data_IF_796136080562
#
_entry.id   IF_796136080562
#
_cell.length_a   1.000
_cell.length_b   1.000
_cell.length_c   1.000
_cell.angle_alpha   90.00
_cell.angle_beta   90.00
_cell.angle_gamma   90.00
#
_symmetry.space_group_name_H-M   'P 1'
#
loop_
_entity.id
_entity.type
_entity.pdbx_description
1 polymer ?
#
# COMPACT_ATOMS: atom_id res chain seq x y z
N UNK A 1 53.67 -15.70 7.98
CA UNK A 1 51.97 -16.33 7.72
C UNK A 1 50.85 -14.98 7.89
N UNK A 2 51.39 -13.44 7.14
CA UNK A 2 50.80 -12.44 7.08
C UNK A 2 49.78 -12.24 5.79
N UNK A 3 50.97 -12.44 4.46
CA UNK A 3 50.22 -12.12 3.41
C UNK A 3 49.16 -13.17 2.64
N UNK A 4 48.80 -14.44 3.57
CA UNK A 4 47.59 -15.35 3.14
C UNK A 4 45.94 -14.33 3.16
N UNK A 5 46.36 -13.94 4.32
CA UNK A 5 45.14 -13.23 5.62
C UNK A 5 44.72 -11.69 4.58
N UNK A 6 46.06 -10.88 4.09
CA UNK A 6 45.47 -10.07 3.44
C UNK A 6 44.93 -9.99 1.79
N UNK A 7 45.34 -11.39 1.09
CA UNK A 7 44.67 -11.02 0.09
C UNK A 7 43.39 -11.84 0.15
N UNK A 8 42.72 -12.44 1.47
CA UNK A 8 41.49 -13.01 1.40
C UNK A 8 40.50 -11.69 2.20
N UNK A 9 40.93 -10.90 2.54
CA UNK A 9 40.78 -9.67 3.00
C UNK A 9 40.22 -8.70 1.84
N UNK A 10 41.01 -8.99 0.54
CA UNK A 10 40.68 -7.57 -0.86
C UNK A 10 39.60 -8.54 -1.69
N UNK A 11 39.95 -9.89 -1.30
CA UNK A 11 39.04 -10.62 -2.18
C UNK A 11 37.01 -10.68 -1.45
N UNK A 12 37.28 -10.32 -0.28
CA UNK A 12 36.07 -10.04 0.71
C UNK A 12 35.21 -8.54 0.14
N UNK A 13 36.24 -7.81 0.02
CA UNK A 13 35.55 -6.25 -0.59
C UNK A 13 34.94 -6.16 -1.49
N UNK A 14 35.05 -7.29 -2.54
CA UNK A 14 34.32 -7.20 -4.16
C UNK A 14 33.18 -8.28 -3.92
N UNK A 15 32.76 -8.27 -2.52
CA UNK A 15 31.50 -9.21 -2.53
C UNK A 15 30.27 -8.40 -1.84
N UNK A 16 30.51 -7.14 -2.39
CA UNK A 16 29.60 -6.20 -2.12
C UNK A 16 28.48 -6.31 -2.95
N UNK A 17 27.34 -7.03 -2.68
CA UNK A 17 26.32 -7.59 -4.02
C UNK A 17 25.29 -6.02 -4.00
N UNK A 18 25.23 -5.87 -5.20
CA UNK A 18 24.14 -4.53 -5.29
C UNK A 18 22.70 -5.21 -4.82
N UNK A 19 22.16 -4.06 -4.03
CA UNK A 19 20.98 -4.89 -3.39
C UNK A 19 20.15 -3.73 -4.41
N UNK A 20 19.26 -4.40 -5.27
CA UNK A 20 18.43 -3.40 -6.07
C UNK A 20 16.99 -3.73 -5.07
N UNK A 21 17.39 -2.38 -4.63
CA UNK A 21 16.33 -1.86 -3.81
C UNK A 21 15.23 -0.72 -4.90
N UNK A 22 14.24 -1.09 -4.91
CA UNK A 22 13.15 -0.33 -5.66
C UNK A 22 12.89 1.00 -5.12
N UNK A 23 12.49 1.96 -5.59
CA UNK A 23 11.84 3.13 -4.56
C UNK A 23 10.78 2.82 -3.68
N UNK A 24 10.45 2.51 -2.95
CA UNK A 24 9.66 2.30 -1.85
C UNK A 24 8.65 3.63 -1.90
N UNK A 25 7.33 3.51 -2.26
CA UNK A 25 6.31 4.24 -2.33
C UNK A 25 5.75 4.32 -0.91
N UNK A 26 5.13 5.09 0.13
CA UNK A 26 5.14 5.14 1.37
C UNK A 26 3.49 5.70 0.92
N UNK A 27 2.36 4.62 2.26
CA UNK A 27 0.95 5.31 2.17
C UNK A 27 0.60 5.14 3.45
N UNK A 28 0.19 6.69 4.16
CA UNK A 28 -0.49 6.49 5.57
C UNK A 28 -2.07 6.21 5.41
N UNK A 29 -2.40 5.29 6.02
CA UNK A 29 -3.96 4.40 5.77
C UNK A 29 -4.49 4.69 7.56
N UNK A 30 -5.99 5.59 7.47
CA UNK A 30 -6.95 5.82 8.07
C UNK A 30 -7.58 5.46 8.07
N UNK A 31 -8.63 4.25 8.46
CA UNK A 31 -9.47 3.57 8.73
C UNK A 31 -10.43 4.03 9.74
N UNK A 32 -11.87 4.16 9.56
CA UNK A 32 -12.71 4.81 10.75
C UNK A 32 -14.17 4.07 10.17
N UNK A 33 -14.78 3.28 11.33
CA UNK A 33 -16.15 2.56 11.14
C UNK A 33 -16.39 3.81 11.31
N UNK A 34 -18.24 3.55 10.29
CA UNK A 34 -19.47 4.14 10.85
C UNK A 34 -20.26 3.31 11.02
N UNK A 35 -21.10 4.00 12.48
CA UNK A 35 -21.83 3.36 13.31
C UNK A 35 -23.05 4.45 13.07
N UNK A 36 -24.02 3.89 12.84
CA UNK A 36 -25.33 4.38 12.76
C UNK A 36 -26.30 3.83 13.57
N UNK A 37 -27.28 4.03 14.43
CA UNK A 37 -28.68 3.48 15.10
C UNK A 37 -27.90 2.04 15.84
N UNK A 38 -26.46 1.87 16.28
CA UNK A 38 -25.87 1.04 16.91
C UNK A 38 -25.43 -0.39 16.03
N UNK A 39 -25.63 0.31 14.74
CA UNK A 39 -25.15 -0.77 13.42
C UNK A 39 -24.20 -0.38 12.62
N UNK A 40 -23.18 -1.03 12.55
CA UNK A 40 -22.10 -0.67 11.34
C UNK A 40 -22.76 -0.37 10.06
N UNK A 41 -22.78 0.85 9.83
CA UNK A 41 -23.13 1.01 8.30
C UNK A 41 -21.91 1.16 7.15
N UNK A 42 -20.67 0.90 7.67
CA UNK A 42 -19.75 0.96 6.52
C UNK A 42 -18.22 1.54 7.37
N UNK A 43 -17.11 2.00 5.86
CA UNK A 43 -15.87 1.97 6.90
C UNK A 43 -15.53 3.37 6.01
N UNK A 44 -15.21 4.60 6.27
CA UNK A 44 -13.89 5.31 5.59
C UNK A 44 -12.74 5.46 5.58
N UNK A 45 -12.15 5.26 4.19
CA UNK A 45 -10.87 5.19 4.22
C UNK A 45 -10.37 6.77 3.74
N UNK A 46 -9.21 6.70 4.15
CA UNK A 46 -8.05 7.93 3.80
C UNK A 46 -6.47 7.27 3.73
N UNK A 47 -6.24 7.85 2.58
CA UNK A 47 -4.69 7.74 1.95
C UNK A 47 -4.35 8.54 1.90
N UNK A 48 -2.86 8.74 2.63
CA UNK A 48 -2.12 10.01 2.28
C UNK A 48 -0.66 9.60 1.87
N UNK A 49 -0.48 9.81 -0.01
CA UNK A 49 1.08 9.47 -0.12
C UNK A 49 2.08 10.09 0.60
N UNK A 50 3.45 10.06 0.87
CA UNK A 50 4.60 10.26 1.08
C UNK A 50 4.76 11.80 -0.14
N UNK A 51 5.94 12.91 0.09
CA UNK A 51 5.69 14.12 -0.71
C UNK A 51 6.26 13.44 -1.99
N UNK A 52 7.51 12.34 -1.98
CA UNK A 52 8.33 11.89 -2.69
C UNK A 52 6.90 11.18 -4.63
N UNK A 53 6.14 10.29 -3.36
CA UNK A 53 5.13 9.96 -4.69
C UNK A 53 4.15 10.78 -5.12
N UNK A 54 3.51 11.71 -4.08
CA UNK A 54 2.79 12.87 -4.14
C UNK A 54 2.87 13.59 -5.62
N UNK A 55 4.58 13.95 -5.31
CA UNK A 55 4.95 15.41 -6.45
C UNK A 55 5.46 14.73 -7.75
N UNK A 56 5.47 13.07 -7.92
CA UNK A 56 5.26 12.36 -9.40
C UNK A 56 3.67 12.17 -9.64
N UNK A 57 2.64 12.08 -8.88
CA UNK A 57 1.68 11.82 -9.39
C UNK A 57 1.54 13.36 -10.11
N UNK A 58 1.61 14.83 -8.77
CA UNK A 58 1.04 15.99 -9.29
C UNK A 58 2.00 16.42 -10.49
N UNK A 59 3.24 16.16 -10.98
CA UNK A 59 4.18 16.14 -11.92
C UNK A 59 2.78 15.30 -13.36
N UNK A 60 3.03 14.35 -13.28
CA UNK A 60 2.10 13.77 -14.24
C UNK A 60 0.89 14.59 -14.44
N UNK A 61 -0.08 14.77 -13.53
CA UNK A 61 -1.17 15.27 -13.26
C UNK A 61 -0.79 17.22 -14.06
N UNK A 62 0.20 17.55 -13.72
CA UNK A 62 0.58 18.65 -14.60
C UNK A 62 0.69 18.81 -15.89
N UNK A 63 1.10 17.70 -16.70
CA UNK A 63 1.37 17.23 -17.58
C UNK A 63 -0.13 16.95 -18.93
N UNK A 64 -0.73 16.79 -17.73
CA UNK A 64 -2.26 16.29 -18.52
C UNK A 64 -2.94 17.16 -19.53
N UNK A 65 -3.18 16.62 -20.70
CA UNK A 65 -3.88 17.62 -21.58
C UNK A 65 -5.23 17.51 -21.30
N UNK A 66 -5.75 18.22 -20.43
CA UNK A 66 -7.19 18.27 -20.20
C UNK A 66 -7.90 17.58 -19.12
N UNK A 67 -8.84 17.56 -18.89
CA UNK A 67 -9.87 16.23 -17.50
C UNK A 67 -9.64 15.15 -17.70
N UNK A 68 -9.88 14.29 -19.48
CA UNK A 68 -10.03 13.32 -19.45
C UNK A 68 -8.47 12.71 -19.29
N UNK A 69 -7.79 12.95 -19.02
CA UNK A 69 -6.52 12.10 -19.11
C UNK A 69 -5.81 12.49 -17.76
N UNK A 70 -6.02 13.70 -17.11
CA UNK A 70 -6.29 13.58 -15.79
C UNK A 70 -6.56 12.95 -14.92
N UNK A 71 -8.38 12.32 -15.32
CA UNK A 71 -9.32 11.43 -15.11
C UNK A 71 -8.67 9.86 -14.85
N UNK A 72 -7.98 9.53 -15.92
CA UNK A 72 -6.74 8.50 -16.42
C UNK A 72 -5.91 8.25 -15.54
N UNK A 73 -5.20 9.71 -15.06
CA UNK A 73 -3.99 9.04 -14.51
C UNK A 73 -4.41 9.18 -12.86
N UNK A 74 -5.75 9.40 -12.26
CA UNK A 74 -6.42 9.43 -11.11
C UNK A 74 -7.27 8.02 -10.84
N UNK A 75 -7.60 7.14 -11.75
CA UNK A 75 -8.21 5.91 -12.16
C UNK A 75 -6.61 4.84 -11.94
N UNK A 76 -5.72 5.23 -12.93
CA UNK A 76 -4.76 4.34 -12.74
C UNK A 76 -4.00 4.66 -11.25
N UNK A 77 -3.52 5.73 -10.89
CA UNK A 77 -3.03 5.12 -8.97
C UNK A 77 -4.21 4.58 -8.12
N UNK A 78 -5.79 5.23 -8.59
CA UNK A 78 -6.48 4.14 -7.67
C UNK A 78 -6.23 2.55 -7.84
N UNK A 79 -6.07 2.26 -8.85
CA UNK A 79 -6.23 1.05 -9.25
C UNK A 79 -5.00 0.13 -9.27
N UNK A 80 -4.20 0.76 -8.91
CA UNK A 80 -2.77 0.25 -8.06
C UNK A 80 -2.67 0.32 -6.90
N UNK A 81 -3.20 1.26 -6.10
CA UNK A 81 -3.40 1.02 -4.57
C UNK A 81 -4.04 0.29 -4.65
N UNK A 82 -5.62 -0.09 -5.32
CA UNK A 82 -6.06 -1.34 -4.72
C UNK A 82 -5.60 -2.62 -5.38
N UNK A 83 -4.84 -2.82 -5.96
CA UNK A 83 -3.75 -4.25 -6.66
C UNK A 83 -2.67 -4.30 -5.18
N UNK A 84 -1.91 -3.04 -4.75
CA UNK A 84 -0.87 -3.46 -4.05
C UNK A 84 -1.48 -3.80 -2.72
N UNK A 85 -2.57 -3.86 -2.17
CA UNK A 85 -3.20 -4.69 -0.88
C UNK A 85 -3.41 -3.45 -0.04
N UNK A 86 -3.08 -2.49 -0.45
CA UNK A 86 -3.36 -1.40 1.11
C UNK A 86 -5.15 -1.23 1.53
N UNK A 87 -5.47 -2.43 1.31
CA UNK A 87 -6.96 -2.59 2.10
C UNK A 87 -7.20 -3.36 3.16
N UNK A 88 -7.40 -2.96 4.06
CA UNK A 88 -7.58 -3.40 5.10
C UNK A 88 -9.36 -4.60 5.28
N UNK A 89 -9.18 -5.89 5.69
CA UNK A 89 -10.14 -6.62 5.09
C UNK A 89 -10.79 -6.96 6.51
N UNK A 90 -12.08 -6.62 6.25
CA UNK A 90 -13.55 -7.32 7.39
C UNK A 90 -14.25 -8.49 7.05
N UNK A 91 -14.47 -9.24 8.29
CA UNK A 91 -14.96 -10.76 7.82
C UNK A 91 -16.49 -10.50 8.77
N UNK A 92 -17.43 -10.65 8.25
CA UNK A 92 -19.02 -10.56 9.16
C UNK A 92 -19.07 -12.37 8.57
N UNK A 93 -19.16 -12.78 9.87
CA UNK A 93 -19.58 -14.42 10.19
C UNK A 93 -21.03 -13.70 10.85
N UNK A 94 -22.14 -13.76 10.33
CA UNK A 94 -23.59 -14.27 10.31
C UNK A 94 -23.69 -15.72 11.11
N UNK A 95 -24.12 -15.41 12.38
CA UNK A 95 -24.35 -16.49 12.95
C UNK A 95 -26.00 -16.82 13.37
N UNK A 96 -26.81 -17.56 12.72
CA UNK A 96 -28.22 -17.32 12.41
C UNK A 96 -28.27 -18.24 13.90
N UNK A 97 -29.29 -17.98 14.88
CA UNK A 97 -29.57 -18.77 15.98
C UNK A 97 -30.91 -19.40 15.71
N UNK A 98 -30.77 -20.36 15.37
CA UNK A 98 -32.54 -21.28 14.92
C UNK A 98 -33.34 -21.43 15.78
N UNK A 99 -34.36 -21.25 16.33
CA UNK A 99 -35.05 -20.99 17.57
C UNK A 99 -35.76 -22.39 17.78
N UNK A 100 -35.11 -23.48 18.72
CA UNK A 100 -35.75 -24.51 18.34
C UNK A 100 -37.02 -24.31 19.54
N UNK A 101 -37.93 -24.27 18.82
CA UNK A 101 -39.29 -24.32 19.50
C UNK A 101 -39.19 -25.93 19.70
N UNK A 102 -39.11 -25.88 21.47
CA UNK A 102 -39.70 -27.37 21.81
C UNK A 102 -40.89 -27.23 21.93
N UNK A 103 -42.14 -28.17 21.88
CA UNK A 103 -43.21 -28.60 21.66
C UNK A 103 -42.88 -29.56 23.07
#
# INVERSE_FOLDING_TARGET
>A
MRAKHEKLLLLSLFYTGAAFAHPHAFIEMQTKALVEQNQLVGFSMKWMLDEASSSAVLYDMRQARGEAEKQKLIDEVMNNVVNEHYFSYFLIKITTRSNIKNR
#
